data_IF_967824816284
#
_entry.id   IF_967824816284
#
_cell.length_a   1.000
_cell.length_b   1.000
_cell.length_c   1.000
_cell.angle_alpha   90.00
_cell.angle_beta   90.00
_cell.angle_gamma   90.00
#
_symmetry.space_group_name_H-M   'P 1'
#
loop_
_entity.id
_entity.type
_entity.pdbx_description
1 polymer ?
#
# COMPACT_ATOMS: atom_id res chain seq x y z
N UNK A 1 34.25 35.80 1.32
CA UNK A 1 34.03 34.08 1.89
C UNK A 1 33.04 33.59 2.49
N UNK A 2 32.25 35.03 2.80
CA UNK A 2 30.47 34.27 3.38
C UNK A 2 29.74 34.20 2.44
N UNK A 3 29.55 35.14 1.02
CA UNK A 3 29.14 34.88 -0.21
C UNK A 3 29.33 33.19 -1.12
N UNK A 4 30.84 33.43 -1.09
CA UNK A 4 31.22 31.80 -1.16
C UNK A 4 30.26 30.54 -0.71
N UNK A 5 30.66 30.61 0.47
CA UNK A 5 30.17 29.83 1.43
C UNK A 5 27.86 29.71 0.88
N UNK A 6 28.03 30.57 1.15
CA UNK A 6 26.29 30.88 0.92
C UNK A 6 25.63 30.53 -0.44
N UNK A 7 26.88 30.62 -1.55
CA UNK A 7 26.59 29.88 -3.04
C UNK A 7 26.66 28.52 -2.73
N UNK A 8 27.79 27.78 -1.97
CA UNK A 8 27.86 26.44 -2.08
C UNK A 8 26.73 25.71 -1.26
N UNK A 9 26.78 26.36 -0.40
CA UNK A 9 25.38 25.48 0.35
C UNK A 9 23.90 25.77 -0.67
N UNK A 10 23.45 26.76 -0.83
CA UNK A 10 22.77 26.88 -2.52
C UNK A 10 22.86 25.91 -3.48
N UNK A 11 23.80 26.01 -3.46
CA UNK A 11 23.86 24.60 -5.03
C UNK A 11 23.64 23.18 -4.25
N UNK A 12 24.43 23.05 -3.13
CA UNK A 12 24.46 21.44 -2.27
C UNK A 12 22.58 21.49 -2.12
N UNK A 13 22.21 22.35 -1.55
CA UNK A 13 20.74 22.18 -0.99
C UNK A 13 19.65 21.84 -2.87
N UNK A 14 20.57 22.37 -3.52
CA UNK A 14 19.40 22.29 -5.08
C UNK A 14 19.80 21.19 -5.66
N UNK A 15 21.13 20.51 -5.35
CA UNK A 15 21.68 19.16 -6.02
C UNK A 15 20.92 18.27 -4.83
N UNK A 16 20.45 18.49 -3.78
CA UNK A 16 20.25 17.31 -2.98
C UNK A 16 18.32 17.60 -3.14
N UNK A 17 18.08 18.69 -3.32
CA UNK A 17 16.75 18.47 -4.02
C UNK A 17 16.51 17.90 -5.81
N UNK A 18 17.28 17.81 -6.60
CA UNK A 18 17.67 17.44 -7.53
C UNK A 18 17.14 15.38 -7.38
N UNK A 19 18.37 15.87 -6.72
CA UNK A 19 18.61 14.05 -6.65
C UNK A 19 17.45 13.17 -5.95
N UNK A 20 16.69 14.13 -4.57
CA UNK A 20 15.56 13.77 -4.07
C UNK A 20 14.59 13.44 -4.85
N UNK A 21 14.60 14.93 -5.48
CA UNK A 21 13.17 14.31 -6.98
C UNK A 21 13.28 13.61 -7.96
N UNK A 22 14.60 12.53 -8.28
CA UNK A 22 14.83 11.66 -9.27
C UNK A 22 14.71 10.26 -8.62
N UNK A 23 15.50 10.58 -7.39
CA UNK A 23 15.45 9.30 -6.43
C UNK A 23 14.19 8.98 -5.68
N UNK A 24 13.22 9.99 -5.27
CA UNK A 24 12.19 9.54 -4.57
C UNK A 24 11.58 8.89 -5.79
N UNK A 25 11.38 7.37 -6.06
CA UNK A 25 10.44 6.39 -6.85
C UNK A 25 8.89 7.19 -6.84
N UNK A 26 8.96 8.06 -8.30
CA UNK A 26 7.40 8.17 -8.49
C UNK A 26 6.91 7.02 -8.12
N UNK A 27 5.54 6.97 -7.31
CA UNK A 27 4.72 6.41 -6.69
C UNK A 27 3.84 5.75 -7.74
N UNK A 28 4.75 5.45 -8.61
CA UNK A 28 3.65 4.57 -9.67
C UNK A 28 2.79 3.42 -8.70
N UNK A 29 1.66 3.59 -9.04
CA UNK A 29 0.96 2.01 -8.51
C UNK A 29 1.65 1.38 -9.39
N UNK A 30 2.34 0.43 -8.76
CA UNK A 30 2.55 -0.91 -9.34
C UNK A 30 1.43 -1.76 -9.97
N UNK A 31 1.44 -2.14 -11.07
CA UNK A 31 0.40 -3.25 -12.25
C UNK A 31 -0.31 -4.49 -11.16
N UNK A 32 0.38 -4.28 -9.78
CA UNK A 32 -0.25 -5.05 -8.86
C UNK A 32 -0.12 -4.67 -7.57
N UNK A 33 -0.71 -3.24 -7.56
CA UNK A 33 -1.75 -2.24 -6.97
C UNK A 33 -3.18 -2.71 -6.83
N UNK A 34 -3.18 -2.76 -5.95
CA UNK A 34 -4.90 -3.20 -5.70
C UNK A 34 -5.90 -2.33 -6.51
N UNK A 35 -6.59 -2.80 -7.94
CA UNK A 35 -6.53 -1.56 -8.22
C UNK A 35 -8.36 -1.27 -7.23
N UNK A 36 -8.58 -2.09 -6.43
CA UNK A 36 -9.53 -1.87 -5.43
C UNK A 36 -9.54 -0.94 -4.43
N UNK A 37 -7.78 -0.40 -4.55
CA UNK A 37 -7.25 0.29 -2.87
C UNK A 37 -7.52 1.61 -3.30
N UNK A 38 -8.88 1.78 -2.92
CA UNK A 38 -9.01 3.56 -2.74
C UNK A 38 -8.84 4.29 -1.49
N UNK A 39 -8.78 5.82 -1.86
CA UNK A 39 -8.22 6.65 -0.95
C UNK A 39 -9.03 6.37 0.16
N UNK A 40 -9.72 6.21 0.58
CA UNK A 40 -10.65 5.71 1.73
C UNK A 40 -10.32 4.49 2.36
N UNK A 41 -9.81 3.74 1.99
CA UNK A 41 -9.20 1.95 2.49
C UNK A 41 -8.06 2.08 2.81
N UNK A 42 -7.30 3.23 2.37
CA UNK A 42 -5.93 4.15 2.83
C UNK A 42 -6.11 4.64 4.04
N UNK A 43 -6.73 5.37 3.60
CA UNK A 43 -7.66 6.05 5.43
C UNK A 43 -7.71 5.49 6.33
N UNK A 44 -8.36 4.80 6.22
CA UNK A 44 -8.85 3.88 7.59
C UNK A 44 -7.80 3.06 7.58
N UNK A 45 -7.27 2.23 6.61
CA UNK A 45 -5.65 1.61 7.19
C UNK A 45 -4.81 2.49 8.05
N UNK A 46 -4.45 3.66 7.96
CA UNK A 46 -4.07 4.88 8.10
C UNK A 46 -4.12 4.71 10.02
N UNK A 47 -5.61 5.34 10.23
CA UNK A 47 -6.68 5.58 11.24
C UNK A 47 -6.21 4.05 12.69
N UNK A 48 -6.20 2.47 11.51
CA UNK A 48 -5.88 1.12 12.29
C UNK A 48 -4.55 1.32 12.75
N UNK A 49 -3.31 1.71 11.84
CA UNK A 49 -2.41 2.12 12.77
C UNK A 49 -1.95 3.05 13.14
N UNK A 50 -2.26 4.46 13.67
CA UNK A 50 -2.02 5.64 14.46
C UNK A 50 -2.79 4.97 15.67
N UNK A 51 -4.24 4.20 15.73
CA UNK A 51 -4.54 3.76 17.17
C UNK A 51 -3.68 2.60 17.54
N UNK A 52 -3.42 1.60 17.12
CA UNK A 52 -2.18 0.54 17.17
C UNK A 52 -0.89 1.60 17.55
N UNK A 53 -0.47 2.10 17.36
CA UNK A 53 0.92 3.05 18.11
C UNK A 53 0.32 3.56 18.75
N UNK A 54 -0.81 4.05 19.18
CA UNK A 54 -0.93 4.46 20.47
C UNK A 54 -1.38 3.39 21.72
N UNK A 55 -1.92 2.45 21.24
CA UNK A 55 -2.19 1.26 22.02
C UNK A 55 -0.61 1.15 22.02
N UNK A 56 0.18 0.19 21.53
CA UNK A 56 1.61 0.27 21.92
C UNK A 56 2.22 1.44 22.86
N UNK A 57 2.19 2.35 22.61
CA UNK A 57 2.36 3.68 23.52
C UNK A 57 2.02 3.83 24.72
N UNK A 58 0.96 3.24 25.14
CA UNK A 58 0.00 3.40 26.33
C UNK A 58 0.68 2.14 27.24
N UNK A 59 0.47 0.87 26.38
CA UNK A 59 1.25 -0.09 27.20
C UNK A 59 3.14 -0.24 27.38
N UNK A 60 3.35 0.29 26.68
CA UNK A 60 5.23 1.01 27.07
C UNK A 60 4.97 1.73 28.37
N UNK A 61 4.08 2.90 28.45
CA UNK A 61 4.66 3.52 29.63
C UNK A 61 3.98 3.39 30.58
N UNK A 62 2.50 2.58 30.52
CA UNK A 62 1.82 2.63 31.94
C UNK A 62 1.78 0.63 32.41
N UNK A 63 2.50 0.34 31.26
CA UNK A 63 2.63 -1.40 31.59
C UNK A 63 0.98 -2.47 31.59
N UNK A 64 -0.02 -1.50 31.18
CA UNK A 64 -1.46 -1.76 31.03
C UNK A 64 -2.15 -1.57 29.82
N UNK A 65 -3.38 -2.46 29.73
CA UNK A 65 -3.66 -2.49 28.53
C UNK A 65 -5.05 -1.78 28.47
N UNK A 66 -5.27 -0.19 27.99
CA UNK A 66 -6.19 0.81 27.98
C UNK A 66 -7.53 -0.14 27.10
N UNK A 67 -8.10 -0.40 27.84
CA UNK A 67 -9.99 -0.67 26.90
C UNK A 67 -10.24 0.07 26.08
N UNK A 68 -10.35 1.08 26.09
CA UNK A 68 -10.97 1.84 25.03
C UNK A 68 -10.44 2.36 23.95
N UNK A 69 -9.00 2.29 23.82
CA UNK A 69 -8.34 2.36 22.98
C UNK A 69 -8.13 1.16 22.05
N UNK A 70 -8.35 -0.29 22.69
CA UNK A 70 -8.77 -1.63 22.29
C UNK A 70 -9.67 -1.41 21.44
N UNK A 71 -10.86 -1.05 22.23
CA UNK A 71 -12.55 -1.18 21.49
C UNK A 71 -12.21 -0.56 20.24
N UNK A 72 -11.50 1.08 21.08
CA UNK A 72 -11.66 2.01 19.56
C UNK A 72 -10.62 1.18 17.94
N UNK A 73 -9.71 0.87 18.46
CA UNK A 73 -8.74 -0.60 17.36
C UNK A 73 -8.99 -1.33 17.11
N UNK A 74 -10.75 -2.41 17.40
CA UNK A 74 -11.79 -3.24 17.27
C UNK A 74 -12.34 -2.78 15.88
N UNK A 75 -13.18 -1.52 16.13
CA UNK A 75 -13.35 -0.78 15.47
C UNK A 75 -13.49 -0.30 14.31
N UNK A 76 -12.01 0.20 14.06
CA UNK A 76 -11.40 1.01 13.10
C UNK A 76 -10.93 -0.40 12.32
N UNK A 77 -10.42 -1.50 12.99
CA UNK A 77 -10.35 -2.74 12.15
C UNK A 77 -11.46 -3.55 11.49
N UNK A 78 -12.62 -3.28 12.14
CA UNK A 78 -13.94 -4.01 11.35
C UNK A 78 -13.77 -2.47 10.26
N UNK A 79 -14.02 -1.43 10.59
CA UNK A 79 -14.07 -0.60 9.30
C UNK A 79 -13.36 -0.78 7.99
N UNK A 80 -12.00 -0.82 8.69
CA UNK A 80 -11.51 -0.92 7.28
C UNK A 80 -11.41 -1.94 6.68
N UNK A 81 -12.09 -3.45 7.39
CA UNK A 81 -12.43 -4.67 6.47
C UNK A 81 -13.88 -4.61 5.81
N UNK A 82 -14.93 -3.84 6.30
CA UNK A 82 -15.70 -3.52 5.76
C UNK A 82 -15.59 -2.75 4.15
N UNK A 83 -15.15 -2.00 4.45
CA UNK A 83 -14.25 -0.74 3.21
C UNK A 83 -13.69 -1.71 2.31
N UNK A 84 -12.49 -2.66 2.88
CA UNK A 84 -11.98 -3.52 1.65
C UNK A 84 -13.30 -4.20 1.21
N UNK A 85 -13.88 -4.85 1.69
CA UNK A 85 -15.03 -5.81 0.98
C UNK A 85 -15.40 -5.09 0.02
N UNK A 86 -16.26 -3.53 0.40
CA UNK A 86 -17.05 -2.70 -0.93
C UNK A 86 -16.15 -2.67 -1.85
N UNK A 87 -15.06 -2.03 -1.45
CA UNK A 87 -13.90 -1.27 -2.81
C UNK A 87 -13.62 -2.70 -3.60
N UNK A 88 -13.46 -3.80 -3.10
CA UNK A 88 -13.40 -4.98 -3.56
C UNK A 88 -14.38 -5.42 -4.65
N UNK A 89 -15.98 -5.63 -4.06
CA UNK A 89 -16.88 -5.97 -4.80
C UNK A 89 -17.64 -4.93 -5.67
N UNK A 90 -17.06 -3.52 -5.75
CA UNK A 90 -17.29 -2.41 -6.67
C UNK A 90 -16.30 -2.33 -7.79
N UNK A 91 -15.25 -2.81 -7.49
CA UNK A 91 -14.03 -3.36 -8.81
C UNK A 91 -14.59 -4.40 -9.72
N UNK A 92 -14.96 -5.53 -8.58
CA UNK A 92 -15.27 -7.45 -9.49
C UNK A 92 -16.87 -6.44 -10.32
N UNK A 93 -17.64 -5.67 -9.75
CA UNK A 93 -18.37 -5.30 -10.30
C UNK A 93 -18.77 -4.55 -11.68
N UNK A 94 -17.68 -3.53 -11.79
CA UNK A 94 -17.44 -2.90 -13.26
C UNK A 94 -16.69 -3.52 -13.72
N UNK A 95 -15.90 -4.25 -13.69
CA UNK A 95 -14.91 -4.87 -14.33
C UNK A 95 -15.82 -5.96 -15.00
N UNK A 96 -17.16 -6.35 -14.37
CA UNK A 96 -18.57 -7.57 -15.17
C UNK A 96 -19.21 -6.50 -15.98
N UNK A 97 -19.65 -5.56 -15.73
CA UNK A 97 -20.15 -4.10 -16.43
C UNK A 97 -19.30 -4.14 -17.80
N UNK A 98 -17.91 -4.08 -17.65
CA UNK A 98 -17.16 -3.94 -18.87
C UNK A 98 -16.76 -4.55 -19.73
N UNK A 99 -17.09 -5.75 -18.78
CA UNK A 99 -16.79 -7.23 -19.63
C UNK A 99 -17.75 -7.54 -20.69
N UNK A 100 -17.80 -7.57 -22.68
CA UNK A 100 -18.25 -7.78 -23.43
C UNK A 100 -18.18 -9.66 -23.33
N UNK A 101 -19.34 -9.87 -23.84
CA UNK A 101 -19.80 -11.73 -24.20
C UNK A 101 -18.72 -12.36 -24.49
N UNK A 102 -17.29 -12.10 -24.85
CA UNK A 102 -16.57 -12.79 -25.62
C UNK A 102 -15.85 -13.06 -24.16
N UNK A 103 -15.53 -12.10 -23.14
CA UNK A 103 -14.53 -12.36 -22.01
C UNK A 103 -15.39 -12.80 -21.00
N UNK A 104 -16.45 -13.60 -20.24
CA UNK A 104 -17.16 -14.29 -18.89
C UNK A 104 -16.18 -15.25 -19.14
N UNK A 105 -15.65 -15.69 -20.25
CA UNK A 105 -14.79 -17.22 -19.72
C UNK A 105 -13.46 -17.07 -19.60
N UNK A 106 -13.04 -16.38 -20.03
CA UNK A 106 -11.82 -15.63 -18.98
C UNK A 106 -11.35 -15.16 -18.16
N UNK A 107 -12.79 -14.57 -17.75
CA UNK A 107 -12.61 -14.06 -16.43
C UNK A 107 -12.56 -15.52 -15.38
N UNK A 108 -12.78 -16.90 -15.24
CA UNK A 108 -13.26 -18.19 -14.38
C UNK A 108 -11.42 -18.33 -14.27
N UNK A 109 -10.43 -17.53 -14.61
CA UNK A 109 -8.93 -17.28 -13.68
C UNK A 109 -9.02 -16.64 -12.86
N UNK A 110 -9.94 -15.78 -12.48
CA UNK A 110 -9.78 -14.80 -12.00
C UNK A 110 -8.93 -15.24 -10.00
N UNK A 111 -8.92 -16.37 -9.71
CA UNK A 111 -8.92 -16.85 -8.22
C UNK A 111 -7.19 -17.63 -8.52
N UNK A 112 -6.78 -18.14 -9.81
CA UNK A 112 -5.50 -18.38 -9.83
C UNK A 112 -4.84 -17.31 -10.24
N UNK A 113 -4.17 -16.76 -8.95
CA UNK A 113 -3.02 -15.88 -9.16
C UNK A 113 -1.65 -16.82 -9.98
N UNK A 114 -1.05 -16.46 -11.65
CA UNK A 114 0.04 -16.71 -11.96
C UNK A 114 1.24 -17.03 -11.50
N UNK A 115 1.43 -17.45 -10.11
CA UNK A 115 2.64 -17.44 -9.80
C UNK A 115 3.75 -17.34 -10.86
N UNK A 116 4.14 -16.08 -10.81
CA UNK A 116 5.14 -15.63 -11.77
C UNK A 116 6.47 -15.99 -10.36
N UNK A 117 7.38 -17.00 -10.67
CA UNK A 117 8.34 -17.24 -9.95
C UNK A 117 9.98 -16.11 -10.79
N UNK A 118 10.65 -15.55 -9.35
CA UNK A 118 11.30 -14.47 -10.24
C UNK A 118 12.84 -15.51 -10.63
N UNK A 119 12.81 -16.65 -11.00
CA UNK A 119 13.75 -17.84 -10.43
C UNK A 119 13.46 -18.70 -12.10
N UNK A 120 14.23 -18.53 -13.40
CA UNK A 120 14.18 -19.24 -13.86
C UNK A 120 14.06 -21.22 -13.59
N UNK A 121 13.07 -21.80 -13.47
CA UNK A 121 12.82 -23.14 -13.31
C UNK A 121 14.60 -23.69 -13.25
N UNK A 122 15.03 -24.10 -12.45
CA UNK A 122 16.44 -24.98 -12.38
C UNK A 122 16.15 -26.23 -13.35
N UNK A 123 16.90 -26.28 -14.34
CA UNK A 123 16.51 -27.00 -15.52
C UNK A 123 17.39 -28.06 -15.08
N UNK A 124 16.86 -29.34 -14.27
CA UNK A 124 17.68 -30.42 -14.28
C UNK A 124 18.57 -30.71 -15.70
N UNK A 125 19.63 -30.67 -15.41
CA UNK A 125 20.74 -31.43 -16.23
C UNK A 125 19.79 -32.88 -16.07
N UNK A 126 19.47 -32.93 -17.69
CA UNK A 126 19.30 -34.56 -18.07
C UNK A 126 20.46 -34.94 -17.79
N UNK A 127 20.97 -35.86 -17.37
CA UNK A 127 22.32 -37.28 -17.27
C UNK A 127 21.80 -38.28 -18.45
#
# INVERSE_FOLDING_TARGET
>A
MEEEIEIATQRLTDCLMAATREAVLVRNWSHHSKPWWTKEVKESLKRVKELDEESKDCYQRFRQVDFDLENRLAEAKKEFKCKCKKAKRDDTNKKLEEAGKGNVYDFKMWTQGKREYLSPPIAGEEG
#
